data_IF_025271968513
#
_entry.id   IF_025271968513
#
_cell.length_a   1.000
_cell.length_b   1.000
_cell.length_c   1.000
_cell.angle_alpha   90.00
_cell.angle_beta   90.00
_cell.angle_gamma   90.00
#
_symmetry.space_group_name_H-M   'P 1'
#
loop_
_entity.id
_entity.type
_entity.pdbx_description
1 polymer ?
#
# COMPACT_ATOMS: atom_id res chain seq x y z
N UNK A 1 -12.35 9.57 -8.45
CA UNK A 1 -12.79 8.38 -8.65
C UNK A 1 -11.73 7.55 -9.70
N UNK A 2 -11.37 8.11 -10.61
CA UNK A 2 -10.98 7.48 -12.27
C UNK A 2 -9.73 7.10 -11.11
N UNK A 3 -8.90 7.67 -10.41
CA UNK A 3 -7.81 6.70 -9.85
C UNK A 3 -8.37 5.34 -9.04
N UNK A 4 -9.41 5.31 -8.76
CA UNK A 4 -10.10 3.45 -8.23
C UNK A 4 -10.32 3.29 -9.36
N UNK A 5 -10.71 3.95 -10.48
CA UNK A 5 -10.65 2.70 -11.65
C UNK A 5 -9.10 2.47 -12.59
N UNK A 6 -8.39 3.34 -12.56
CA UNK A 6 -7.12 2.82 -12.56
C UNK A 6 -6.72 1.68 -11.85
N UNK A 7 -6.73 1.56 -10.73
CA UNK A 7 -6.53 1.12 -9.49
C UNK A 7 -6.80 -0.64 -9.84
N UNK A 8 -7.79 -1.08 -10.84
CA UNK A 8 -8.99 -2.24 -11.02
C UNK A 8 -9.51 -2.38 -9.80
N UNK A 9 -10.42 -1.14 -9.00
CA UNK A 9 -11.32 -1.59 -8.31
C UNK A 9 -12.60 -1.49 -8.80
N UNK A 10 -12.91 -2.37 -9.95
CA UNK A 10 -14.37 -2.37 -10.93
C UNK A 10 -15.45 -1.93 -9.65
N UNK A 11 -15.94 -2.79 -8.32
CA UNK A 11 -16.63 -2.25 -7.79
C UNK A 11 -17.01 -1.05 -7.28
N UNK A 12 -16.35 0.09 -7.73
CA UNK A 12 -16.96 1.45 -7.73
C UNK A 12 -17.54 2.18 -9.12
N UNK A 13 -17.22 1.43 -10.09
CA UNK A 13 -17.73 2.00 -11.26
C UNK A 13 -19.49 2.32 -11.22
N UNK A 14 -19.76 1.24 -10.40
CA UNK A 14 -21.14 1.85 -10.33
C UNK A 14 -21.35 2.82 -9.51
N UNK A 15 -20.94 2.90 -8.57
CA UNK A 15 -21.09 4.11 -7.68
C UNK A 15 -20.60 5.56 -7.95
N UNK A 16 -19.52 5.35 -8.97
CA UNK A 16 -19.22 7.16 -9.48
C UNK A 16 -20.40 7.33 -10.62
N UNK A 17 -20.61 6.24 -11.49
CA UNK A 17 -21.99 6.79 -12.22
C UNK A 17 -23.43 7.35 -11.24
N UNK A 18 -23.58 6.35 -10.50
CA UNK A 18 -24.70 7.38 -9.27
C UNK A 18 -24.17 8.20 -8.98
N UNK A 19 -23.22 8.73 -8.22
CA UNK A 19 -22.72 9.31 -7.55
C UNK A 19 -22.64 10.87 -8.16
N UNK A 20 -22.02 11.06 -9.63
CA UNK A 20 -22.06 12.00 -10.72
C UNK A 20 -23.53 12.13 -11.07
N UNK A 21 -24.42 10.96 -11.86
CA UNK A 21 -25.95 11.36 -12.05
C UNK A 21 -26.71 11.74 -10.92
N UNK A 22 -26.20 12.06 -9.38
CA UNK A 22 -26.75 12.81 -8.17
C UNK A 22 -26.59 14.18 -8.32
N UNK A 23 -25.30 13.77 -8.62
CA UNK A 23 -24.62 15.63 -8.42
C UNK A 23 -25.34 16.73 -9.72
N UNK A 24 -25.68 15.97 -10.82
CA UNK A 24 -26.44 16.69 -12.40
C UNK A 24 -27.58 16.83 -12.03
N UNK A 25 -28.27 15.82 -11.15
CA UNK A 25 -29.95 15.56 -10.82
C UNK A 25 -30.22 16.71 -9.47
N UNK A 26 -29.11 16.70 -8.59
CA UNK A 26 -29.38 17.93 -7.20
C UNK A 26 -28.95 18.93 -6.89
N UNK A 27 -27.69 19.49 -8.06
CA UNK A 27 -27.45 20.46 -8.51
C UNK A 27 -27.66 20.85 -9.65
N UNK A 28 -28.36 21.05 -10.68
CA UNK A 28 -28.93 21.08 -11.61
C UNK A 28 -28.95 23.13 -11.79
N UNK A 29 -30.08 23.32 -10.81
CA UNK A 29 -30.48 24.65 -10.77
C UNK A 29 -29.66 25.42 -9.48
N UNK A 30 -28.47 25.03 -9.20
CA UNK A 30 -27.69 25.49 -8.26
C UNK A 30 -26.16 25.61 -8.50
N UNK A 31 -26.06 26.50 -9.29
CA UNK A 31 -24.34 26.60 -9.56
C UNK A 31 -23.34 26.32 -8.37
N UNK A 32 -23.33 27.05 -7.40
CA UNK A 32 -23.03 27.16 -6.19
C UNK A 32 -22.77 25.69 -5.84
N UNK A 33 -24.36 25.19 -5.49
CA UNK A 33 -23.89 23.17 -4.96
C UNK A 33 -22.95 22.77 -5.80
N UNK A 34 -23.46 22.89 -7.25
CA UNK A 34 -22.75 21.96 -8.55
C UNK A 34 -21.52 22.19 -8.10
N UNK A 35 -20.98 23.42 -8.01
CA UNK A 35 -19.25 23.84 -7.73
C UNK A 35 -18.69 23.06 -6.74
N UNK A 36 -18.88 23.30 -5.54
CA UNK A 36 -19.07 22.61 -3.94
C UNK A 36 -19.31 20.98 -4.09
N UNK A 37 -20.05 20.05 -4.85
CA UNK A 37 -19.48 19.03 -5.54
C UNK A 37 -18.88 18.36 -6.18
N UNK A 38 -18.57 19.23 -6.98
CA UNK A 38 -17.22 19.05 -8.25
C UNK A 38 -16.18 19.35 -7.04
N UNK A 39 -15.88 19.55 -6.30
CA UNK A 39 -15.05 20.40 -5.27
C UNK A 39 -14.37 18.76 -4.28
N UNK A 40 -15.86 18.84 -3.72
CA UNK A 40 -16.14 17.46 -3.19
C UNK A 40 -15.18 16.42 -3.49
N UNK A 41 -15.67 15.66 -4.73
CA UNK A 41 -15.62 14.67 -5.57
C UNK A 41 -14.12 14.44 -5.87
N UNK A 42 -13.65 16.30 -6.02
CA UNK A 42 -12.08 16.20 -6.71
C UNK A 42 -11.24 15.82 -5.61
N UNK A 43 -11.77 16.20 -4.14
CA UNK A 43 -10.77 15.61 -2.77
C UNK A 43 -10.84 14.56 -2.60
N UNK A 44 -12.07 13.93 -2.94
CA UNK A 44 -12.37 12.30 -2.28
C UNK A 44 -11.24 11.54 -3.29
N UNK A 45 -11.10 11.62 -4.38
CA UNK A 45 -10.83 11.62 -5.84
C UNK A 45 -9.31 11.19 -5.21
N UNK A 46 -8.54 12.66 -4.71
CA UNK A 46 -7.11 12.45 -4.10
C UNK A 46 -6.80 11.40 -3.05
N UNK A 47 -7.64 11.25 -2.32
CA UNK A 47 -7.52 10.55 -1.28
C UNK A 47 -7.17 9.09 -1.57
N UNK A 48 -5.69 8.72 -1.37
CA UNK A 48 -5.23 7.83 -1.55
C UNK A 48 -6.14 6.36 -0.65
N UNK A 49 -6.93 5.85 -1.01
CA UNK A 49 -7.37 5.11 -0.40
C UNK A 49 -6.19 3.71 -0.10
N UNK A 50 -5.72 3.59 0.73
CA UNK A 50 -4.91 2.30 1.26
C UNK A 50 -4.84 1.49 0.46
N UNK A 51 -3.72 0.89 -0.50
CA UNK A 51 -4.22 0.10 -1.55
C UNK A 51 -4.02 -0.98 -1.18
N UNK A 52 -4.69 -2.22 -1.36
CA UNK A 52 -4.27 -3.29 -0.67
C UNK A 52 -2.70 -3.81 -0.44
N UNK A 53 -2.09 -3.40 -1.48
CA UNK A 53 -0.48 -3.86 -1.26
C UNK A 53 -0.24 -3.22 0.23
N UNK A 54 -0.64 -1.47 0.57
CA UNK A 54 0.02 -1.58 1.72
C UNK A 54 -0.84 -1.76 3.02
N UNK A 55 -1.94 -2.11 2.57
CA UNK A 55 -2.52 -3.04 4.00
C UNK A 55 -1.48 -4.16 4.11
N UNK A 56 -1.01 -5.15 3.11
CA UNK A 56 -0.57 -6.40 3.36
C UNK A 56 0.54 -5.97 4.02
N UNK A 57 1.21 -4.88 3.47
CA UNK A 57 2.54 -4.97 4.03
C UNK A 57 2.02 -4.02 5.75
N UNK A 58 1.13 -3.55 5.91
CA UNK A 58 1.11 -3.28 7.43
C UNK A 58 0.36 -4.34 8.22
N UNK A 59 -0.28 -5.34 7.59
CA UNK A 59 -0.62 -6.39 7.92
C UNK A 59 0.70 -7.07 8.66
N UNK A 60 1.47 -7.31 7.83
CA UNK A 60 2.97 -8.17 8.22
C UNK A 60 3.71 -7.32 9.01
N UNK A 61 3.63 -6.08 8.92
CA UNK A 61 4.43 -5.18 10.20
C UNK A 61 3.84 -5.16 11.25
N UNK A 62 2.54 -5.15 11.53
CA UNK A 62 1.91 -4.55 12.71
C UNK A 62 2.02 -5.84 14.02
N UNK A 63 2.56 -7.03 13.49
CA UNK A 63 2.80 -7.88 15.02
C UNK A 63 4.52 -7.57 15.56
N UNK A 64 5.59 -7.09 14.73
CA UNK A 64 6.57 -6.53 15.26
C UNK A 64 6.63 -5.14 15.54
N UNK A 65 5.57 -4.23 15.29
CA UNK A 65 5.79 -2.80 16.05
C UNK A 65 4.93 -3.22 17.31
N UNK A 66 4.09 -4.07 17.43
CA UNK A 66 3.58 -4.10 18.47
C UNK A 66 3.98 -5.11 20.03
N UNK A 67 4.99 -5.76 19.36
CA UNK A 67 5.68 -6.72 20.28
C UNK A 67 7.00 -5.85 20.45
N UNK A 68 7.42 -5.21 19.78
CA UNK A 68 8.91 -4.40 20.67
C UNK A 68 8.81 -2.93 21.09
N UNK A 69 9.54 -3.28 23.10
CA UNK A 69 9.77 -2.24 23.68
C UNK A 69 11.21 -1.28 23.01
N UNK A 70 11.95 -1.54 21.71
CA UNK A 70 13.15 -1.42 22.04
C UNK A 70 12.83 -0.48 21.25
N UNK A 71 12.25 -0.04 20.11
CA UNK A 71 11.76 0.41 18.94
C UNK A 71 11.18 2.29 19.65
N UNK A 72 11.79 2.84 20.71
CA UNK A 72 11.41 3.83 21.48
C UNK A 72 11.84 5.16 20.66
N UNK A 73 13.37 5.70 20.50
CA UNK A 73 13.44 6.43 19.03
C UNK A 73 13.13 6.21 17.90
N UNK A 74 13.57 7.64 16.94
CA UNK A 74 13.51 7.81 15.73
C UNK A 74 14.22 6.96 14.99
N UNK A 75 15.97 6.85 15.35
CA UNK A 75 16.53 6.40 15.05
C UNK A 75 16.21 4.97 14.98
N UNK A 76 16.18 4.04 16.29
CA UNK A 76 16.18 2.60 16.52
C UNK A 76 14.80 2.01 15.65
N UNK A 77 13.48 2.97 15.10
CA UNK A 77 12.25 2.74 14.55
C UNK A 77 12.92 2.58 13.18
N UNK A 78 13.83 3.60 12.56
CA UNK A 78 14.24 3.78 11.36
C UNK A 78 15.30 2.51 10.88
N UNK A 79 15.96 2.14 11.86
CA UNK A 79 16.97 0.70 11.55
C UNK A 79 15.95 -0.61 11.53
N UNK A 80 15.05 -0.37 12.42
CA UNK A 80 14.21 -1.43 12.14
C UNK A 80 13.75 -1.54 11.03
N UNK A 81 13.16 -0.61 10.57
CA UNK A 81 12.26 -0.78 9.54
C UNK A 81 12.98 -0.83 7.86
N UNK A 82 14.11 -0.49 8.09
CA UNK A 82 15.27 -1.11 6.76
C UNK A 82 15.38 -2.31 6.79
N UNK A 83 15.75 -2.46 8.61
CA UNK A 83 15.98 -4.16 8.40
C UNK A 83 14.65 -5.21 7.85
N UNK A 84 13.76 -4.91 8.54
CA UNK A 84 12.55 -4.89 8.23
C UNK A 84 12.02 -5.49 6.53
N UNK A 85 12.48 -4.28 6.09
CA UNK A 85 12.75 -3.58 4.75
C UNK A 85 12.97 -5.19 3.49
N UNK A 86 14.69 -5.32 4.24
CA UNK A 86 15.62 -6.29 3.67
C UNK A 86 15.44 -7.96 4.08
N UNK A 87 14.61 -7.88 5.19
CA UNK A 87 14.24 -9.35 5.49
C UNK A 87 13.07 -9.33 4.46
N UNK A 88 12.20 -8.73 4.24
CA UNK A 88 10.60 -8.87 3.56
C UNK A 88 10.73 -8.58 2.21
N UNK A 89 11.71 -8.48 1.84
CA UNK A 89 12.20 -8.51 0.47
C UNK A 89 12.65 -9.60 0.01
N UNK A 90 13.37 -10.24 0.79
CA UNK A 90 13.91 -11.31 0.31
C UNK A 90 13.50 -12.99 1.22
N UNK A 91 12.13 -12.50 1.62
CA UNK A 91 11.24 -13.59 2.11
C UNK A 91 10.44 -14.04 1.44
N UNK A 92 10.86 -15.51 0.84
CA UNK A 92 9.98 -16.07 -0.18
C UNK A 92 8.15 -16.43 0.71
N UNK A 93 7.19 -16.20 -0.43
CA UNK A 93 6.15 -16.73 0.21
C UNK A 93 5.95 -17.85 0.03
N UNK A 94 4.92 -17.93 1.31
CA UNK A 94 4.70 -19.60 1.59
C UNK A 94 3.49 -20.27 0.68
N UNK A 95 2.89 -19.11 0.18
CA UNK A 95 1.50 -19.63 -0.26
C UNK A 95 1.07 -18.62 -1.61
N UNK A 96 0.33 -19.58 -2.30
CA UNK A 96 -0.44 -18.41 -3.42
C UNK A 96 -0.11 -18.55 -4.87
N UNK A 97 -0.08 -17.78 -5.90
CA UNK A 97 0.70 -17.32 -7.72
C UNK A 97 1.85 -17.15 -7.16
N UNK A 98 2.55 -16.77 -5.78
CA UNK A 98 4.14 -16.18 -6.17
C UNK A 98 4.73 -17.41 -5.11
N UNK A 99 4.01 -18.05 -4.82
CA UNK A 99 4.79 -19.26 -3.63
C UNK A 99 5.96 -19.99 -3.91
N UNK A 100 7.03 -19.90 -3.15
CA UNK A 100 8.88 -19.79 -3.43
C UNK A 100 9.37 -18.76 -3.79
N UNK A 101 9.05 -17.79 -3.89
CA UNK A 101 9.68 -16.53 -5.01
C UNK A 101 9.47 -15.54 -3.84
N UNK A 102 10.62 -14.59 -3.73
CA UNK A 102 10.24 -13.70 -2.63
C UNK A 102 10.38 -12.02 -3.25
N UNK A 103 10.06 -11.24 -3.11
CA UNK A 103 9.63 -9.53 -3.70
C UNK A 103 10.64 -9.50 -4.42
N UNK A 104 11.79 -9.10 -4.46
CA UNK A 104 13.34 -9.21 -4.93
C UNK A 104 13.26 -10.22 -5.93
N UNK A 105 13.46 -11.82 -6.23
CA UNK A 105 13.08 -12.42 -7.03
C UNK A 105 12.22 -11.97 -8.06
N UNK A 106 11.25 -11.53 -7.53
CA UNK A 106 9.92 -11.53 -8.91
C UNK A 106 10.08 -9.92 -9.18
N UNK A 107 11.01 -9.01 -8.56
CA UNK A 107 10.74 -7.89 -9.34
C UNK A 107 12.67 -8.05 -10.17
N UNK A 108 13.23 -9.13 -9.89
CA UNK A 108 14.27 -9.18 -10.84
C UNK A 108 15.63 -8.97 -10.16
N UNK A 109 15.63 -8.48 -8.67
CA UNK A 109 17.00 -8.18 -8.23
C UNK A 109 17.51 -9.36 -7.52
N UNK A 110 19.01 -9.06 -8.23
CA UNK A 110 19.90 -10.18 -7.65
C UNK A 110 20.96 -9.07 -6.56
N UNK A 111 20.56 -9.90 -5.53
CA UNK A 111 21.77 -9.60 -4.31
C UNK A 111 22.78 -10.78 -3.91
N UNK A 112 23.47 -11.29 -5.10
CA UNK A 112 24.71 -12.61 -5.04
C UNK A 112 24.05 -13.48 -3.53
N UNK A 113 23.07 -13.19 -3.32
CA UNK A 113 22.57 -14.08 -1.87
C UNK A 113 21.54 -14.37 -1.66
N UNK A 114 21.01 -15.31 -0.87
CA UNK A 114 19.62 -15.59 -0.25
C UNK A 114 19.91 -15.39 1.00
N UNK A 115 21.16 -15.54 1.37
CA UNK A 115 21.08 -14.93 2.93
C UNK A 115 20.78 -13.42 3.35
N UNK A 116 20.08 -12.84 4.43
CA UNK A 116 19.98 -11.26 4.65
C UNK A 116 20.86 -11.35 5.57
N UNK A 117 21.16 -12.11 6.35
CA UNK A 117 22.21 -11.80 7.27
C UNK A 117 23.72 -11.53 6.86
N UNK A 118 24.06 -11.90 5.90
CA UNK A 118 25.52 -12.16 4.50
C UNK A 118 24.99 -10.46 4.35
N UNK A 119 24.05 -10.02 3.89
CA UNK A 119 23.74 -8.62 3.45
C UNK A 119 24.21 -7.56 5.00
N UNK A 120 23.92 -8.30 5.79
CA UNK A 120 24.29 -7.30 7.10
C UNK A 120 25.61 -7.08 7.57
N UNK A 121 26.38 -8.15 6.99
CA UNK A 121 27.81 -8.17 6.78
C UNK A 121 28.26 -9.67 7.86
N UNK A 122 26.74 -10.26 8.43
CA UNK A 122 27.09 -11.62 9.72
C UNK A 122 27.97 -12.38 8.39
N UNK A 123 28.86 -13.23 8.64
CA UNK A 123 28.98 -14.40 7.97
C UNK A 123 27.82 -15.72 7.96
N UNK A 124 27.54 -15.93 7.07
CA UNK A 124 27.33 -17.75 6.92
C UNK A 124 27.77 -18.47 7.78
N UNK A 125 26.92 -19.26 8.46
CA UNK A 125 27.27 -20.27 9.20
C UNK A 125 27.78 -21.65 8.29
#
# INVERSE_FOLDING_TARGET
>A
MEHALRNGHRQYTQALVEARQWVAEFAIDDPIAHALAQDLLNLLERVVRTSSAAENINSVLRPFMNSRRESTDQTSRQLFLNLFWLWFNMHKFDRGPRAGKSPYQLAGIDLGTDDWLTLLGYPPD
#
